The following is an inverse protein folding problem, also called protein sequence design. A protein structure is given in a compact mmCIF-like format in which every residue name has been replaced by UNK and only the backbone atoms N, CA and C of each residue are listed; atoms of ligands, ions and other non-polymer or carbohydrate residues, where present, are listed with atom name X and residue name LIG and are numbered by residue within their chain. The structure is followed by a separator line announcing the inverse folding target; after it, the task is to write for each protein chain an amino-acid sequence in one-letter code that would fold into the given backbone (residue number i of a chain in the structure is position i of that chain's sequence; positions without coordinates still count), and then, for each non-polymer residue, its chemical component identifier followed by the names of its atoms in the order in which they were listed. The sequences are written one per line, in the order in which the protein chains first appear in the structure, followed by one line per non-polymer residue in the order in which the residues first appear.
data_IF_710850048485
#
_entry.id   IF_710850048485
#
_cell.length_a   1.000
_cell.length_b   1.000
_cell.length_c   1.000
_cell.angle_alpha   90.00
_cell.angle_beta   90.00
_cell.angle_gamma   90.00
#
_symmetry.space_group_name_H-M   'P 1'
#
loop_
_entity.id
_entity.type
_entity.pdbx_description
1 polymer ?
#
# COMPACT_ATOMS: atom_id res chain seq x y z
N UNK A 1 -7.71 -19.69 -0.09
CA UNK A 1 -7.32 -19.77 0.98
C UNK A 1 -7.79 -18.73 1.44
N UNK A 2 -8.10 -18.89 3.04
CA UNK A 2 -8.23 -17.67 3.98
C UNK A 2 -7.15 -17.17 5.00
N UNK A 3 -6.82 -15.87 4.81
CA UNK A 3 -6.13 -15.52 5.18
C UNK A 3 -6.58 -15.05 7.01
N UNK A 4 -5.80 -15.07 8.08
CA UNK A 4 -5.85 -14.97 9.38
C UNK A 4 -4.76 -14.67 10.20
N UNK A 5 -5.18 -14.07 11.22
CA UNK A 5 -3.97 -13.46 12.04
C UNK A 5 -3.20 -14.03 12.43
N UNK A 6 -3.68 -15.57 12.72
CA UNK A 6 -2.96 -16.81 13.21
C UNK A 6 -1.81 -17.28 12.34
N UNK A 7 -1.99 -17.08 10.66
CA UNK A 7 -1.41 -17.93 9.35
C UNK A 7 -0.74 -16.91 8.70
N UNK A 8 -0.93 -15.76 8.65
CA UNK A 8 -1.08 -14.91 7.73
C UNK A 8 0.82 -14.91 7.44
N UNK A 9 1.26 -14.31 8.35
CA UNK A 9 2.74 -14.67 8.20
C UNK A 9 3.17 -15.38 7.47
N UNK A 10 3.03 -16.70 7.83
CA UNK A 10 3.69 -18.22 7.23
C UNK A 10 3.31 -17.74 5.66
N UNK A 11 1.85 -17.49 5.22
CA UNK A 11 1.79 -17.38 3.64
C UNK A 11 2.23 -16.34 3.02
N UNK A 12 2.23 -14.96 3.69
CA UNK A 12 2.31 -14.06 3.17
C UNK A 12 4.06 -14.25 2.44
N UNK A 13 5.09 -14.95 3.18
CA UNK A 13 6.31 -15.22 3.29
C UNK A 13 6.70 -15.98 2.29
N UNK A 14 5.31 -16.65 2.13
CA UNK A 14 5.50 -18.11 0.91
C UNK A 14 5.22 -17.66 -0.31
N UNK A 15 4.93 -16.84 -0.18
CA UNK A 15 4.70 -16.22 -1.93
C UNK A 15 5.49 -15.81 -3.05
N UNK A 16 5.52 -16.86 -3.91
CA UNK A 16 6.79 -16.55 -5.12
C UNK A 16 6.41 -15.15 -5.62
N UNK A 17 7.51 -14.68 -5.91
CA UNK A 17 7.83 -13.15 -6.71
C UNK A 17 6.71 -12.80 -8.11
N UNK A 18 6.28 -13.57 -8.45
CA UNK A 18 5.79 -13.26 -9.72
C UNK A 18 3.82 -13.49 -9.07
N UNK A 19 3.86 -13.74 -7.65
CA UNK A 19 2.39 -12.94 -6.90
C UNK A 19 2.16 -11.83 -6.46
N UNK A 20 3.42 -11.16 -6.39
CA UNK A 20 3.60 -9.83 -6.17
C UNK A 20 3.58 -8.39 -7.45
N UNK A 21 3.74 -9.11 -8.18
CA UNK A 21 3.78 -8.68 -9.46
C UNK A 21 2.51 -7.30 -9.93
N UNK A 22 1.45 -7.76 -9.57
CA UNK A 22 0.08 -6.91 -9.93
C UNK A 22 0.25 -5.69 -8.62
N UNK A 23 0.82 -5.73 -7.56
CA UNK A 23 1.52 -4.45 -6.56
C UNK A 23 2.43 -4.06 -6.79
N UNK A 24 3.30 -4.35 -7.93
CA UNK A 24 4.93 -3.63 -8.41
C UNK A 24 4.00 -2.93 -10.00
N UNK A 25 3.05 -3.26 -10.54
CA UNK A 25 2.40 -2.46 -11.19
C UNK A 25 2.20 -1.21 -11.39
N UNK A 26 1.48 -1.02 -9.74
CA UNK A 26 1.17 0.51 -9.47
C UNK A 26 2.64 1.30 -9.17
N UNK A 27 3.49 0.85 -9.28
CA UNK A 27 4.46 2.00 -8.58
C UNK A 27 4.86 2.49 -9.89
N UNK A 28 5.73 2.57 -11.26
CA UNK A 28 5.84 3.60 -12.08
C UNK A 28 4.46 5.14 -12.00
N UNK A 29 2.85 3.88 -11.74
CA UNK A 29 2.09 5.04 -12.21
C UNK A 29 1.83 5.80 -10.66
N UNK A 30 2.46 5.10 -9.54
CA UNK A 30 2.30 6.24 -8.46
C UNK A 30 3.40 7.37 -9.02
N UNK A 31 4.75 6.72 -8.90
CA UNK A 31 5.88 7.82 -9.65
C UNK A 31 5.50 8.66 -10.48
N UNK A 32 4.96 8.36 -11.25
CA UNK A 32 4.30 9.83 -12.75
C UNK A 32 3.96 11.17 -12.04
N UNK A 33 2.67 10.02 -11.58
CA UNK A 33 1.48 11.01 -10.48
C UNK A 33 2.32 12.20 -8.98
N UNK A 34 3.66 11.45 -8.33
CA UNK A 34 4.20 11.84 -7.81
C UNK A 34 4.74 13.08 -8.35
N UNK A 35 5.51 12.98 -9.41
CA UNK A 35 6.37 13.64 -10.25
C UNK A 35 5.82 14.88 -10.90
N UNK A 36 4.32 14.90 -11.25
CA UNK A 36 3.55 15.63 -11.84
C UNK A 36 2.81 16.83 -11.05
N UNK A 37 2.93 16.26 -9.38
CA UNK A 37 2.80 17.28 -8.74
C UNK A 37 3.46 18.92 -8.34
N UNK A 38 2.60 19.36 -9.53
CA UNK A 38 3.21 20.82 -9.92
C UNK A 38 2.47 21.56 -9.53
N UNK A 39 2.17 22.04 -7.90
CA UNK A 39 1.59 22.82 -7.53
C UNK A 39 0.07 24.23 -8.53
N UNK A 40 0.48 23.91 -9.52
CA UNK A 40 0.02 24.82 -10.67
C UNK A 40 -0.50 23.93 -11.70
N UNK A 41 -0.69 22.62 -11.53
CA UNK A 41 -1.26 21.84 -12.59
C UNK A 41 -2.24 21.01 -12.03
N UNK A 42 -2.22 21.07 -11.06
CA UNK A 42 -4.09 20.21 -10.23
C UNK A 42 -5.27 20.89 -11.51
N UNK A 43 -5.03 20.25 -12.58
CA UNK A 43 -6.27 19.97 -13.85
C UNK A 43 -6.84 18.79 -13.34
N UNK A 44 -8.05 18.88 -14.72
CA UNK A 44 -8.88 17.71 -14.43
C UNK A 44 -8.19 16.50 -14.07
N UNK A 45 -6.85 16.66 -15.66
CA UNK A 45 -6.24 15.64 -15.81
C UNK A 45 -5.14 14.86 -14.61
N UNK A 46 -4.98 15.71 -13.69
CA UNK A 46 -4.57 15.32 -12.46
C UNK A 46 -5.16 14.42 -11.55
N UNK A 47 -6.48 14.93 -11.44
CA UNK A 47 -7.66 14.33 -10.68
C UNK A 47 -7.84 12.96 -11.35
N UNK A 48 -8.26 13.08 -12.34
CA UNK A 48 -8.35 11.88 -13.04
C UNK A 48 -7.29 10.41 -13.13
N UNK A 49 -5.90 11.15 -12.99
CA UNK A 49 -4.68 10.18 -12.71
C UNK A 49 -4.64 9.67 -11.24
N UNK A 50 -5.01 10.26 -10.63
CA UNK A 50 -5.38 10.40 -9.06
C UNK A 50 -6.34 9.23 -8.80
N UNK A 51 -7.65 9.24 -9.28
CA UNK A 51 -8.43 8.27 -9.28
C UNK A 51 -8.71 7.13 -9.87
N UNK A 52 -7.82 6.96 -10.69
CA UNK A 52 -7.68 5.41 -11.80
C UNK A 52 -6.63 4.97 -10.96
N UNK A 53 -5.20 5.82 -10.37
CA UNK A 53 -4.65 4.86 -8.90
C UNK A 53 -5.32 4.36 -7.74
N UNK A 54 -5.96 5.27 -7.74
CA UNK A 54 -6.81 4.35 -5.72
C UNK A 54 -8.20 3.27 -6.58
N UNK A 55 -8.13 3.61 -7.69
CA UNK A 55 -9.24 2.18 -8.14
C UNK A 55 -8.32 0.88 -8.16
N UNK A 56 -7.09 1.22 -9.48
CA UNK A 56 -6.44 -0.30 -9.43
C UNK A 56 -5.57 -0.48 -8.07
N UNK A 57 -5.51 0.66 -7.13
CA UNK A 57 -4.64 0.07 -6.08
C UNK A 57 -5.78 -1.22 -4.97
N UNK A 58 -7.39 -0.77 -5.00
CA UNK A 58 -7.77 -1.13 -4.24
C UNK A 58 -8.71 -2.33 -4.98
N UNK A 59 -8.58 -2.46 -6.14
CA UNK A 59 -8.88 -3.74 -6.96
C UNK A 59 -7.87 -4.26 -6.96
N UNK A 60 -6.43 -4.30 -6.95
CA UNK A 60 -5.01 -4.73 -6.53
C UNK A 60 -5.20 -5.81 -5.17
N UNK A 61 -5.52 -4.96 -4.48
CA UNK A 61 -5.34 -5.56 -3.30
C UNK A 61 -6.42 -6.54 -2.92
N UNK A 62 -8.09 -6.21 -3.43
CA UNK A 62 -8.76 -7.32 -3.80
C UNK A 62 -8.45 -8.56 -4.38
N UNK A 63 -7.59 -8.68 -5.45
CA UNK A 63 -6.85 -9.29 -6.16
C UNK A 63 -5.71 -10.33 -5.28
N UNK A 64 -4.53 -9.60 -5.15
CA UNK A 64 -3.53 -10.15 -4.26
C UNK A 64 -4.38 -10.89 -2.96
N UNK A 65 -3.65 -12.49 -2.29
CA UNK A 65 -4.18 -12.81 -1.32
C UNK A 65 -3.62 -12.25 0.07
N UNK A 66 -3.68 -11.12 0.14
CA UNK A 66 -2.55 -10.58 1.53
C UNK A 66 -3.36 -9.79 2.53
N UNK A 67 -5.14 -9.84 2.16
CA UNK A 67 -6.49 -9.64 3.23
C UNK A 67 -6.41 -10.50 3.99
N UNK A 68 -6.61 -10.26 5.47
CA UNK A 68 -6.73 -10.89 6.34
C UNK A 68 -7.65 -10.04 7.32
N UNK A 69 -8.73 -10.41 8.45
CA UNK A 69 -9.03 -9.58 9.60
C UNK A 69 -7.92 -9.49 10.33
N UNK A 70 -8.51 -7.93 11.02
CA UNK A 70 -7.11 -8.38 12.23
C UNK A 70 -7.70 -6.71 13.22
N UNK A 71 -7.91 -6.65 14.12
CA UNK A 71 -8.36 -4.98 15.11
C UNK A 71 -7.45 -3.84 14.37
N UNK A 72 -7.81 -3.35 13.36
CA UNK A 72 -7.10 -2.50 12.28
C UNK A 72 -7.21 -0.92 13.11
N UNK A 73 -8.77 -0.62 13.88
CA UNK A 73 -8.95 0.33 14.74
C UNK A 73 -8.17 0.53 16.26
N UNK A 74 -7.63 -0.50 16.20
CA UNK A 74 -7.12 -0.90 17.95
C UNK A 74 -5.18 -0.95 17.16
N UNK A 75 -4.91 -1.10 16.52
CA UNK A 75 -3.53 -0.42 16.06
C UNK A 75 -2.61 0.14 15.82
N UNK A 76 -2.31 0.67 17.61
CA UNK A 76 -1.59 1.76 17.80
C UNK A 76 -0.25 1.97 16.57
N UNK A 77 0.15 0.73 16.69
CA UNK A 77 1.32 0.57 16.04
C UNK A 77 1.75 1.23 14.49
N UNK A 78 0.22 0.47 13.71
CA UNK A 78 0.56 0.84 12.41
C UNK A 78 -0.03 2.47 11.77
N UNK A 79 -1.13 2.96 13.09
CA UNK A 79 -1.01 4.46 13.10
C UNK A 79 0.61 5.09 13.67
N UNK A 80 1.03 4.83 14.31
CA UNK A 80 2.35 5.17 14.39
C UNK A 80 3.08 5.41 13.29
N UNK A 81 3.69 4.10 12.55
CA UNK A 81 4.05 4.11 11.30
C UNK A 81 3.40 5.04 10.49
N UNK A 82 2.24 5.07 9.97
CA UNK A 82 1.51 5.41 8.91
C UNK A 82 1.62 7.16 9.31
N UNK A 83 1.50 7.51 10.50
CA UNK A 83 1.41 9.00 11.06
C UNK A 83 3.27 9.62 11.37
N UNK A 84 4.36 8.91 11.03
CA UNK A 84 5.73 8.94 10.53
C UNK A 84 5.84 9.64 9.42
N UNK A 85 6.19 10.70 8.97
CA UNK A 85 7.08 10.69 7.56
C UNK A 85 8.51 10.42 7.30
N UNK A 86 9.56 10.08 8.47
CA UNK A 86 9.98 9.52 8.21
C UNK A 86 10.65 7.83 8.72
N UNK A 87 9.09 7.48 9.03
CA UNK A 87 9.42 5.77 9.03
C UNK A 87 10.06 5.00 8.04
N UNK A 88 11.01 4.21 8.60
CA UNK A 88 11.90 3.27 7.68
C UNK A 88 11.07 1.94 7.32
N UNK A 89 10.22 1.81 6.27
CA UNK A 89 9.46 1.04 6.03
C UNK A 89 10.03 -0.57 5.76
N UNK A 90 11.60 -0.29 5.51
CA UNK A 90 12.54 -1.37 5.38
C UNK A 90 13.00 -1.70 6.51
N UNK A 91 12.65 -1.48 7.88
CA UNK A 91 13.09 -1.81 8.90
C UNK A 91 11.62 -3.20 9.75
N UNK A 92 10.59 -3.37 8.83
CA UNK A 92 9.71 -4.09 9.05
C UNK A 92 9.81 -5.41 8.38
N UNK A 93 8.68 -6.23 8.29
CA UNK A 93 8.70 -7.22 7.26
C UNK A 93 7.79 -7.40 6.54
N UNK A 94 7.53 -8.19 5.47
CA UNK A 94 6.29 -8.03 4.66
C UNK A 94 4.75 -7.76 5.19
N UNK A 95 4.62 -9.06 5.89
CA UNK A 95 3.28 -9.43 6.21
C UNK A 95 3.16 -8.30 7.24
N UNK A 96 4.08 -7.40 7.86
CA UNK A 96 3.80 -5.89 8.46
C UNK A 96 2.88 -4.93 7.60
N UNK A 97 4.18 -4.79 6.46
CA UNK A 97 3.40 -3.95 5.49
C UNK A 97 1.89 -4.41 4.82
N UNK A 98 1.88 -5.20 4.72
CA UNK A 98 0.72 -6.04 3.94
C UNK A 98 -0.39 -5.21 5.21
N UNK A 99 -0.19 -5.39 6.55
CA UNK A 99 -1.66 -5.38 7.52
C UNK A 99 -1.35 -3.52 7.04
N UNK A 100 -0.29 -2.65 6.90
CA UNK A 100 -0.69 -1.86 6.88
C UNK A 100 -1.48 -1.10 5.49
N UNK A 101 -0.88 -1.92 4.41
CA UNK A 101 -1.88 -1.14 3.17
C UNK A 101 -3.63 -2.05 2.83
N UNK A 102 -3.77 -2.83 4.23
CA UNK A 102 -5.11 -3.74 4.18
C UNK A 102 -6.09 -2.28 4.97
N UNK A 103 -5.00 -1.59 6.38
CA UNK A 103 -5.72 -0.93 7.14
C UNK A 103 -5.39 0.62 6.14
N UNK A 104 -5.07 1.31 5.14
CA UNK A 104 -5.18 2.16 4.27
C UNK A 104 -6.18 1.98 3.27
N UNK A 105 -6.42 0.65 2.88
CA UNK A 105 -7.65 0.75 1.97
C UNK A 105 -9.05 0.65 2.99
N UNK A 106 -8.61 -0.21 3.77
CA UNK A 106 -10.20 -0.08 5.17
C UNK A 106 -10.07 1.31 6.03
N UNK A 107 -9.25 2.44 5.49
CA UNK A 107 -9.43 3.67 6.31
C UNK A 107 -10.28 4.69 4.87
N UNK A 108 -9.92 4.06 4.12
CA UNK A 108 -10.66 5.07 2.80
C UNK A 108 -12.18 4.88 2.43
N UNK A 109 -12.73 3.71 3.41
CA UNK A 109 -14.24 3.61 3.07
C UNK A 109 -14.61 4.48 4.29
N UNK A 110 -14.16 4.95 5.28
CA UNK A 110 -14.72 5.95 6.67
C UNK A 110 -14.09 6.91 6.71
N UNK A 111 -12.57 7.53 5.49
CA UNK A 111 -12.61 8.81 5.78
C UNK A 111 -12.24 9.29 4.08
N UNK A 112 -13.17 9.78 3.81
CA UNK A 112 -12.98 10.71 1.88
C UNK A 112 -12.04 10.88 2.07
N UNK A 113 -11.36 10.35 0.99
CA UNK A 113 -9.79 11.05 0.12
C UNK A 113 -8.71 10.35 1.53
N UNK A 114 -8.60 9.88 2.09
CA UNK A 114 -7.59 8.97 2.96
C UNK A 114 -6.67 8.59 1.88
N UNK A 115 -7.18 7.77 1.08
CA UNK A 115 -6.01 7.02 -0.11
C UNK A 115 -5.21 7.51 -1.06
N UNK A 116 -6.08 8.97 -1.04
CA UNK A 116 -5.55 10.04 -1.79
C UNK A 116 -4.51 10.69 -1.14
N UNK A 117 -4.32 10.97 -0.11
CA UNK A 117 -3.89 11.97 0.78
C UNK A 117 -2.23 11.01 0.83
N UNK A 118 -3.02 9.53 0.77
CA UNK A 118 -1.72 8.72 1.01
C UNK A 118 -0.88 8.26 -0.52
N UNK A 119 -1.20 8.51 -1.77
CA UNK A 119 -0.98 8.65 -2.59
C UNK A 119 0.55 10.22 -2.70
N UNK A 120 -0.25 11.00 -2.58
CA UNK A 120 -0.22 12.32 -2.66
C UNK A 120 1.41 12.60 -1.60
N UNK A 121 1.41 12.17 -0.61
CA UNK A 121 2.40 12.57 0.25
C UNK A 121 3.54 11.32 -0.04
N UNK A 122 3.02 10.38 -1.23
CA UNK A 122 4.23 9.14 -0.91
C UNK A 122 4.02 7.83 -0.47
N UNK A 123 3.62 7.91 0.56
CA UNK A 123 3.67 7.07 1.97
C UNK A 123 2.81 5.52 1.21
N UNK A 124 2.21 5.25 0.15
CA UNK A 124 2.00 4.53 -0.48
C UNK A 124 2.64 3.82 -1.27
N UNK A 125 3.38 4.58 -2.10
CA UNK A 125 4.65 3.94 -3.20
C UNK A 125 5.68 3.92 -2.33
N UNK A 126 6.06 4.67 -1.44
CA UNK A 126 7.25 4.34 -0.26
C UNK A 126 6.64 2.44 0.26
N UNK A 127 5.27 2.05 0.92
CA UNK A 127 5.72 0.88 1.40
C UNK A 127 5.69 0.08 0.31
N UNK A 128 5.26 0.15 -1.05
CA UNK A 128 4.83 -0.69 -2.17
C UNK A 128 6.96 -0.90 -2.65
N UNK A 129 7.49 0.36 -2.94
CA UNK A 129 8.86 -0.05 -3.48
C UNK A 129 9.53 -0.87 -1.91
N UNK A 130 9.23 -0.51 -0.67
CA UNK A 130 9.81 -1.55 0.74
C UNK A 130 9.63 -2.73 0.30
N UNK A 131 7.97 -3.34 0.15
CA UNK A 131 7.99 -4.55 -0.54
C UNK A 131 8.78 -5.28 -1.42
N UNK A 132 8.45 -4.31 -2.74
CA UNK A 132 9.81 -4.97 -3.68
C UNK A 132 10.83 -5.37 -3.30
N UNK A 133 11.74 -4.21 -2.76
CA UNK A 133 12.95 -4.12 -2.31
C UNK A 133 13.28 -5.84 -1.67
N UNK A 134 12.00 -5.84 -0.54
CA UNK A 134 12.51 -7.27 0.35
C UNK A 134 11.71 -8.71 -0.53
N UNK A 135 11.48 -8.55 -1.10
CA UNK A 135 10.84 -9.79 -2.12
C UNK A 135 11.90 -10.08 -2.92
N UNK A 136 12.58 -9.08 -3.27
CA UNK A 136 13.27 -9.07 -4.81
C UNK A 136 14.81 -9.63 -4.23
N UNK A 137 14.95 -8.67 -2.97
CA UNK A 137 16.53 -9.71 -2.27
C UNK A 137 16.90 -10.26 -1.33
N UNK A 138 15.42 -11.43 -0.88
CA UNK A 138 15.17 -12.12 -0.30
C UNK A 138 15.71 -13.70 -1.36
N UNK A 139 16.08 -13.50 -1.63
CA UNK A 139 16.29 -14.84 -3.32
C UNK A 139 18.09 -15.32 -4.02
#
# INVERSE_FOLDING_TARGET
MYLTEENHEYFINSYPKNQWQPLFSLIPELEAIIDEINPLSRDLTYDEQLFRAQIKFQNTIEEIPIVFSFDWPAWEEGRRMVSDPRFDFNSVDVPTKCKVLIALNRSDHFCDGALRDNIESGLLLRILKSIRDQVEHNT
#
